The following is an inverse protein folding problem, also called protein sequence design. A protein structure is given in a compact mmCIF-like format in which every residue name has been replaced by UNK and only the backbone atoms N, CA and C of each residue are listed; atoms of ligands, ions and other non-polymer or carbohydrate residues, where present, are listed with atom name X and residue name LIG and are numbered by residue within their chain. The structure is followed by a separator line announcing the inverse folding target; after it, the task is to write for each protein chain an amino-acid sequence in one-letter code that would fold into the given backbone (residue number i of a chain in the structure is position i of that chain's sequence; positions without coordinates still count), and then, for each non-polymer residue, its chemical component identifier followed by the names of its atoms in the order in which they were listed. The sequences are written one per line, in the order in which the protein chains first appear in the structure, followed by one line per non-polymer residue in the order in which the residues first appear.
data_IF_914971251021
#
_entry.id   IF_914971251021
#
_cell.length_a   1.000
_cell.length_b   1.000
_cell.length_c   1.000
_cell.angle_alpha   90.00
_cell.angle_beta   90.00
_cell.angle_gamma   90.00
#
_symmetry.space_group_name_H-M   'P 1'
#
loop_
_entity.id
_entity.type
_entity.pdbx_description
1 polymer ?
#
# COMPACT_ATOMS: atom_id res chain seq x y z
N UNK A 1 10.05 -5.23 -8.74
CA UNK A 1 9.08 -4.65 -7.41
C UNK A 1 8.49 -5.81 -6.84
N UNK A 2 8.82 -5.86 -5.77
CA UNK A 2 8.62 -6.72 -4.74
C UNK A 2 7.70 -6.46 -4.40
N UNK A 3 6.84 -7.19 -3.55
CA UNK A 3 6.08 -7.11 -2.87
C UNK A 3 6.12 -6.50 -1.45
N UNK A 4 5.45 -5.18 -1.25
CA UNK A 4 5.51 -4.31 -0.04
C UNK A 4 6.45 -3.15 -0.41
N UNK A 5 6.92 -2.71 -1.21
CA UNK A 5 7.99 -1.69 -1.78
C UNK A 5 6.74 -0.64 -2.02
N UNK A 6 7.02 0.72 -1.53
CA UNK A 6 6.39 1.84 -1.74
C UNK A 6 7.08 2.46 -2.89
N UNK A 7 6.06 2.82 -3.87
CA UNK A 7 6.24 4.00 -4.64
C UNK A 7 5.74 4.99 -4.62
N UNK A 8 6.34 6.26 -5.37
CA UNK A 8 5.74 7.34 -5.74
C UNK A 8 5.06 6.97 -7.11
N UNK A 9 3.69 7.40 -7.06
CA UNK A 9 2.94 7.17 -8.60
C UNK A 9 3.08 8.28 -9.58
N UNK A 10 2.57 8.70 -10.68
CA UNK A 10 2.62 9.28 -11.66
C UNK A 10 2.15 10.71 -11.73
N UNK A 11 1.26 10.53 -10.33
CA UNK A 11 0.59 11.87 -9.89
C UNK A 11 1.49 12.56 -8.55
N UNK A 12 2.54 11.55 -8.38
CA UNK A 12 3.08 12.16 -6.78
C UNK A 12 2.25 11.41 -5.63
N UNK A 13 1.53 10.55 -6.02
CA UNK A 13 0.56 9.43 -4.66
C UNK A 13 1.85 8.68 -3.71
N UNK A 14 1.77 8.51 -2.71
CA UNK A 14 2.71 7.49 -2.41
C UNK A 14 1.65 5.80 -2.32
N UNK A 15 2.28 4.60 -2.86
CA UNK A 15 1.30 3.20 -2.96
C UNK A 15 2.07 2.56 -2.80
N UNK A 16 1.97 2.14 -1.95
CA UNK A 16 2.15 0.35 -1.58
C UNK A 16 1.76 -0.90 -2.56
N UNK A 17 3.01 -1.57 -2.84
CA UNK A 17 2.41 -2.82 -3.65
C UNK A 17 2.45 -3.82 -2.93
N UNK A 18 0.76 -4.70 -2.99
CA UNK A 18 0.49 -4.93 -2.39
C UNK A 18 0.19 -6.65 -3.04
N UNK A 19 0.44 -7.09 -4.14
CA UNK A 19 0.50 -8.24 -5.31
C UNK A 19 1.56 -9.03 -5.01
N UNK A 20 1.48 -9.99 -5.05
CA UNK A 20 2.01 -11.08 -4.67
C UNK A 20 3.40 -11.32 -5.79
N UNK A 21 4.51 -11.46 -5.48
CA UNK A 21 5.63 -11.64 -6.30
C UNK A 21 5.47 -12.74 -7.34
N UNK A 22 4.94 -13.42 -6.95
CA UNK A 22 4.54 -14.90 -7.20
C UNK A 22 3.75 -14.53 -8.76
N UNK A 23 3.17 -13.38 -8.55
CA UNK A 23 2.12 -13.46 -9.70
C UNK A 23 2.74 -11.68 -10.08
N UNK A 24 4.10 -11.89 -10.11
CA UNK A 24 5.54 -10.57 -10.40
C UNK A 24 5.35 -10.20 -12.35
N UNK A 25 4.54 -11.49 -12.47
CA UNK A 25 5.65 -11.31 -14.63
C UNK A 25 3.81 -10.44 -15.28
N UNK A 26 2.72 -9.96 -14.24
CA UNK A 26 1.70 -9.47 -14.72
C UNK A 26 1.98 -7.74 -14.81
N UNK A 27 1.86 -7.27 -15.80
CA UNK A 27 1.82 -5.97 -16.16
C UNK A 27 1.40 -5.02 -15.88
N UNK A 28 0.42 -5.31 -14.48
CA UNK A 28 -0.30 -4.64 -13.14
C UNK A 28 0.09 -4.94 -11.73
N UNK A 29 -0.18 -4.05 -10.94
CA UNK A 29 -0.30 -4.58 -9.52
C UNK A 29 -1.11 -4.11 -8.51
N UNK A 30 -1.49 -4.92 -7.73
CA UNK A 30 -2.60 -4.02 -6.95
C UNK A 30 -1.52 -3.57 -5.74
N UNK A 31 -2.08 -2.41 -5.65
CA UNK A 31 -1.54 -1.25 -4.74
C UNK A 31 -2.54 -0.52 -3.97
N UNK A 32 -2.12 -0.07 -2.27
CA UNK A 32 -3.07 0.63 -1.65
C UNK A 32 -2.69 2.33 -1.48
N UNK A 33 -2.92 3.18 -1.45
CA UNK A 33 -2.57 4.46 -1.38
C UNK A 33 -2.36 4.55 0.06
N UNK A 34 -0.69 5.26 0.15
CA UNK A 34 -0.55 5.56 1.79
C UNK A 34 -0.78 7.48 1.99
N UNK A 35 -1.96 7.63 2.71
CA UNK A 35 -1.63 8.96 3.00
C UNK A 35 -1.80 9.72 4.62
N UNK A 36 -1.15 10.91 4.02
CA UNK A 36 -0.82 11.33 5.49
C UNK A 36 -1.95 11.36 6.29
N UNK A 37 -1.63 10.97 7.73
CA UNK A 37 -2.54 10.66 8.97
C UNK A 37 -3.20 11.73 9.26
N UNK A 38 -2.93 13.10 8.61
CA UNK A 38 -3.88 14.06 8.45
C UNK A 38 -4.66 14.72 8.04
N UNK A 39 -4.59 14.04 6.81
CA UNK A 39 -5.84 13.99 5.59
C UNK A 39 -6.33 12.46 5.39
N UNK A 40 -6.03 11.52 6.09
CA UNK A 40 -6.57 10.50 6.01
C UNK A 40 -8.03 10.30 6.13
N UNK A 41 -9.22 9.23 6.00
CA UNK A 41 -10.39 9.54 5.95
C UNK A 41 -10.34 8.60 7.95
N UNK A 42 -11.32 9.09 8.32
CA UNK A 42 -11.62 8.19 9.52
C UNK A 42 -10.97 6.51 10.11
N UNK A 43 -10.04 6.58 10.74
CA UNK A 43 -9.05 5.36 10.53
C UNK A 43 -9.81 4.06 11.56
N UNK A 44 -10.68 2.68 10.84
CA UNK A 44 -10.21 2.03 11.35
C UNK A 44 -9.37 1.06 11.08
N UNK A 45 -8.34 0.72 12.78
CA UNK A 45 -6.91 0.50 12.83
C UNK A 45 -6.71 -0.74 12.60
N UNK A 46 -7.63 -1.83 12.48
CA UNK A 46 -7.28 -3.08 11.85
C UNK A 46 -7.40 -2.59 10.00
N UNK A 47 -8.36 -1.91 9.36
CA UNK A 47 -8.45 -1.47 7.80
C UNK A 47 -7.71 -0.54 7.13
N UNK A 48 -6.97 -0.12 8.12
CA UNK A 48 -6.13 1.32 7.72
C UNK A 48 -4.89 1.25 8.91
N UNK A 49 -4.07 0.38 8.95
CA UNK A 49 -2.61 0.72 9.85
C UNK A 49 -1.44 1.82 9.04
N UNK A 50 -0.85 2.02 10.24
CA UNK A 50 -0.24 3.19 10.01
C UNK A 50 0.96 2.76 9.53
N UNK A 51 2.34 3.37 8.90
CA UNK A 51 3.60 3.38 9.04
C UNK A 51 4.33 4.87 8.78
N UNK A 52 5.34 4.26 9.28
CA UNK A 52 6.75 5.61 9.35
C UNK A 52 7.07 5.51 7.63
N UNK A 53 6.97 6.63 7.02
CA UNK A 53 7.91 6.55 6.09
C UNK A 53 8.86 7.92 5.83
N UNK A 54 9.96 7.83 5.74
CA UNK A 54 11.13 9.29 5.46
C UNK A 54 10.04 9.95 6.98
N UNK A 55 10.10 9.43 7.95
CA UNK A 55 9.84 10.28 8.98
C UNK A 55 8.88 11.23 9.19
N UNK A 56 7.64 10.47 8.61
CA UNK A 56 6.21 10.79 8.32
C UNK A 56 5.32 9.59 8.52
N UNK A 57 4.48 9.77 9.39
CA UNK A 57 3.15 8.91 9.38
C UNK A 57 2.38 8.99 8.54
N UNK A 58 1.91 7.39 7.16
CA UNK A 58 0.83 7.71 6.36
C UNK A 58 -0.02 6.14 6.84
N UNK A 59 -1.23 6.67 6.69
CA UNK A 59 -2.24 5.31 7.20
C UNK A 59 -2.17 5.00 5.86
N UNK A 60 -2.46 3.50 5.33
CA UNK A 60 -2.66 2.93 4.11
C UNK A 60 -4.54 2.71 4.03
N UNK A 61 -4.87 3.42 2.90
CA UNK A 61 -6.44 3.22 3.04
C UNK A 61 -6.37 2.29 2.28
N UNK A 62 -6.70 1.20 2.87
CA UNK A 62 -6.95 -0.58 2.35
C UNK A 62 -8.06 -0.66 1.34
N UNK A 63 -9.15 0.15 1.63
CA UNK A 63 -10.46 0.20 1.12
C UNK A 63 -10.30 0.84 -0.31
N UNK A 64 -9.16 1.65 -0.55
CA UNK A 64 -8.90 2.76 -1.75
C UNK A 64 -8.00 1.65 -3.01
N UNK A 65 -7.58 0.60 -2.38
CA UNK A 65 -7.08 -0.42 -3.28
C UNK A 65 -7.51 -0.46 -4.76
N UNK A 66 -6.39 -0.64 -5.75
CA UNK A 66 -6.68 -0.75 -7.08
C UNK A 66 -5.33 -1.26 -8.19
N UNK A 67 -5.52 -1.50 -9.16
CA UNK A 67 -4.88 -2.45 -9.91
C UNK A 67 -4.27 -0.77 -10.62
N UNK A 68 -2.74 -0.77 -10.99
CA UNK A 68 -2.13 -0.08 -11.64
C UNK A 68 -1.07 -0.55 -12.75
N UNK A 69 -0.54 0.16 -13.80
CA UNK A 69 0.45 -0.76 -14.34
C UNK A 69 1.89 -0.22 -13.82
N UNK A 70 2.45 -1.42 -14.13
CA UNK A 70 3.98 -1.49 -13.52
C UNK A 70 4.30 0.21 -13.46
N UNK A 71 4.08 0.41 -15.05
CA UNK A 71 4.49 2.10 -15.45
C UNK A 71 4.16 3.47 -14.87
N UNK A 72 3.24 2.91 -14.27
CA UNK A 72 2.55 3.94 -13.59
C UNK A 72 3.61 4.30 -11.80
N UNK A 73 3.99 3.30 -11.63
CA UNK A 73 5.23 3.15 -10.21
C UNK A 73 6.45 3.25 -10.06
N UNK A 74 6.83 4.93 -10.14
CA UNK A 74 8.05 5.99 -10.66
C UNK A 74 8.84 5.52 -9.79
N UNK A 75 8.56 5.85 -8.94
CA UNK A 75 10.26 6.41 -8.17
C UNK A 75 10.13 5.27 -6.75
N UNK A 76 11.14 4.95 -6.62
CA UNK A 76 10.67 3.41 -5.16
C UNK A 76 11.56 4.38 -4.03
N UNK A 77 10.48 3.78 -3.10
CA UNK A 77 10.77 5.14 -1.59
C UNK A 77 11.26 3.96 -0.39
N UNK A 78 10.82 3.31 0.06
CA UNK A 78 11.29 2.38 0.83
C UNK A 78 10.16 1.04 0.73
N UNK A 79 10.84 0.01 1.36
CA UNK A 79 10.28 -1.33 1.72
C UNK A 79 9.53 -1.40 3.10
N UNK A 80 8.19 -1.93 2.92
CA UNK A 80 7.06 -1.96 4.62
C UNK A 80 7.04 -3.76 4.57
N UNK A 81 8.10 -4.40 3.85
CA UNK A 81 8.01 -6.13 4.45
C UNK A 81 8.17 -6.41 6.05
N UNK A 82 8.45 -5.63 6.64
CA UNK A 82 8.30 -5.46 8.23
C UNK A 82 6.97 -5.87 9.18
N UNK A 83 6.25 -4.80 7.94
CA UNK A 83 4.69 -4.71 8.32
C UNK A 83 3.87 -6.08 7.30
N UNK A 84 4.15 -6.92 7.06
CA UNK A 84 3.61 -8.08 6.33
C UNK A 84 2.54 -8.47 7.09
N UNK A 85 2.32 -8.39 8.09
CA UNK A 85 1.18 -8.71 8.85
C UNK A 85 0.14 -7.95 8.96
N UNK A 86 0.35 -6.76 9.20
CA UNK A 86 -0.71 -5.97 9.14
C UNK A 86 -1.28 -5.47 7.83
N UNK A 87 -0.44 -5.45 6.82
CA UNK A 87 -0.92 -4.89 5.61
C UNK A 87 -1.54 -6.45 4.82
N UNK A 88 -1.16 -7.76 5.16
CA UNK A 88 -2.33 -8.41 4.55
C UNK A 88 -3.48 -8.76 5.74
N UNK A 89 -3.37 -8.19 6.83
CA UNK A 89 -4.48 -8.49 8.19
C UNK A 89 -5.37 -7.24 7.45
N UNK A 90 -4.96 -6.10 6.71
CA UNK A 90 -5.99 -4.72 6.40
C UNK A 90 -6.99 -5.67 4.89
N UNK A 91 -5.80 -6.24 4.13
CA UNK A 91 -6.85 -6.95 3.16
C UNK A 91 -7.40 -8.02 3.50
N UNK A 92 -7.34 -8.66 4.59
CA UNK A 92 -8.34 -9.73 5.05
C UNK A 92 -9.53 -9.22 5.63
N UNK A 93 -9.27 -7.88 6.37
CA UNK A 93 -10.32 -7.40 7.31
C UNK A 93 -11.03 -6.51 5.99
N UNK A 94 -10.56 -6.45 4.53
CA UNK A 94 -11.42 -5.65 3.98
C UNK A 94 -12.44 -7.21 2.82
N UNK A 95 -11.59 -7.85 2.38
CA UNK A 95 -12.37 -9.12 1.98
C UNK A 95 -13.00 -9.89 2.94
N UNK A 96 -12.69 -10.62 4.05
CA UNK A 96 -13.03 -11.46 4.43
C UNK A 96 -14.15 -10.77 5.81
N UNK A 97 -13.54 -9.79 6.00
CA UNK A 97 -14.39 -9.43 7.60
C UNK A 97 -12.90 -9.48 8.82
N UNK A 98 -11.86 -10.57 9.04
CA UNK A 98 -11.24 -11.24 10.28
C UNK A 98 -10.34 -10.08 10.31
#
# INVERSE_FOLDING_TARGET
MAQFDVYRGARGELLVDCQSDALGNLGTRIVAPLIPITDAPERKARLNPVFDVDGERYAMVTQFATAVRTGELRQHVTHLGNYRFDIIGAFDMLLTGV
#
